data_IF_285177012914
#
_entry.id   IF_285177012914
#
_cell.length_a   1.000
_cell.length_b   1.000
_cell.length_c   1.000
_cell.angle_alpha   90.00
_cell.angle_beta   90.00
_cell.angle_gamma   90.00
#
_symmetry.space_group_name_H-M   'P 1'
#
loop_
_entity.id
_entity.type
_entity.pdbx_description
1 polymer ?
#
# COMPACT_ATOMS: atom_id res chain seq x y z
N UNK A 1 -5.21 -6.23 11.37
CA UNK A 1 -4.15 -5.35 11.91
C UNK A 1 -2.79 -6.21 10.79
N UNK A 2 -2.69 -7.47 11.47
CA UNK A 2 -1.86 -8.43 10.48
C UNK A 2 -1.89 -8.66 8.91
N UNK A 3 -3.42 -9.10 9.06
CA UNK A 3 -3.54 -9.09 7.31
C UNK A 3 -3.79 -7.99 6.53
N UNK A 4 -4.17 -6.55 6.81
CA UNK A 4 -3.59 -6.00 6.41
C UNK A 4 -2.32 -5.43 6.32
N UNK A 5 -1.17 -5.61 6.87
CA UNK A 5 -0.13 -5.31 6.93
C UNK A 5 0.70 -5.89 5.48
N UNK A 6 0.15 -7.61 5.74
CA UNK A 6 0.24 -8.36 4.94
C UNK A 6 -0.40 -7.71 3.34
N UNK A 7 -1.53 -7.41 3.27
CA UNK A 7 -2.02 -7.19 2.01
C UNK A 7 -1.13 -6.08 1.12
N UNK A 8 -0.94 -4.94 2.48
CA UNK A 8 -0.16 -3.79 1.94
C UNK A 8 1.05 -4.09 1.57
N UNK A 9 2.07 -4.89 2.25
CA UNK A 9 3.23 -5.05 2.36
C UNK A 9 3.68 -6.12 0.91
N UNK A 10 2.28 -6.82 0.79
CA UNK A 10 2.39 -6.95 -1.05
C UNK A 10 2.14 -5.98 -2.16
N UNK A 11 1.65 -5.12 -2.35
CA UNK A 11 2.04 -4.30 -3.45
C UNK A 11 2.75 -3.52 -3.18
N UNK A 12 3.20 -2.96 -1.93
CA UNK A 12 4.81 -2.29 -1.88
C UNK A 12 5.58 -2.83 -2.09
N UNK A 13 6.27 -4.38 -1.90
CA UNK A 13 7.35 -5.51 -2.52
C UNK A 13 7.22 -5.55 -3.68
N UNK A 14 6.10 -5.88 -4.08
CA UNK A 14 5.90 -6.61 -5.61
C UNK A 14 6.16 -5.25 -6.64
N UNK A 15 5.71 -4.45 -6.19
CA UNK A 15 5.57 -2.56 -7.00
C UNK A 15 7.12 -2.48 -7.15
N UNK A 16 8.17 -2.52 -5.77
CA UNK A 16 9.17 -1.93 -5.30
C UNK A 16 10.67 -3.12 -6.75
N UNK A 17 10.04 -3.98 -6.47
CA UNK A 17 11.17 -5.35 -7.39
C UNK A 17 10.91 -4.98 -8.90
N UNK A 18 9.49 -5.00 -9.45
CA UNK A 18 9.21 -4.98 -10.65
C UNK A 18 8.53 -3.85 -11.57
N UNK A 19 8.53 -2.86 -10.32
CA UNK A 19 8.26 -1.23 -11.48
C UNK A 19 9.21 -0.97 -12.54
N UNK A 20 10.93 -0.93 -11.72
CA UNK A 20 11.39 -0.36 -12.86
C UNK A 20 11.76 -1.28 -14.27
N UNK A 21 11.35 -2.83 -14.44
CA UNK A 21 11.28 -3.26 -15.33
C UNK A 21 9.84 -3.33 -16.53
N UNK A 22 8.97 -3.39 -15.76
CA UNK A 22 7.65 -2.83 -16.04
C UNK A 22 7.92 -1.37 -17.08
N UNK A 23 8.31 -0.36 -16.63
CA UNK A 23 8.45 1.05 -17.27
C UNK A 23 9.82 0.97 -18.08
N UNK A 24 10.04 0.04 -18.07
CA UNK A 24 11.32 -0.21 -18.94
C UNK A 24 10.44 -0.70 -20.12
N UNK A 25 9.69 -1.64 -19.90
CA UNK A 25 9.15 -2.48 -20.87
C UNK A 25 7.90 -1.64 -21.79
N UNK A 26 7.41 -0.70 -20.84
CA UNK A 26 5.55 -0.62 -21.20
C UNK A 26 6.56 1.21 -22.02
N UNK A 27 7.16 2.01 -21.71
CA UNK A 27 8.13 3.35 -21.87
C UNK A 27 9.19 2.91 -23.32
N UNK A 28 9.67 1.31 -23.04
CA UNK A 28 10.97 1.19 -23.88
C UNK A 28 11.86 2.01 -23.91
N UNK A 29 11.82 2.48 -22.76
CA UNK A 29 13.49 2.88 -22.06
C UNK A 29 14.19 1.97 -21.49
N UNK A 30 15.82 2.30 -21.54
CA UNK A 30 16.96 1.64 -21.02
C UNK A 30 16.01 0.71 -19.37
N UNK A 31 16.74 0.02 -18.96
CA UNK A 31 16.53 0.05 -17.46
C UNK A 31 17.38 0.71 -16.67
N UNK A 32 17.97 1.49 -16.80
CA UNK A 32 18.78 2.82 -16.21
C UNK A 32 18.29 3.83 -16.34
N UNK A 33 17.24 3.90 -17.31
CA UNK A 33 16.03 5.49 -17.37
C UNK A 33 15.03 4.97 -16.74
N UNK A 34 14.41 3.69 -16.82
CA UNK A 34 13.28 3.18 -16.11
C UNK A 34 13.22 3.20 -14.47
N UNK A 35 14.38 2.73 -13.90
CA UNK A 35 15.13 3.08 -12.96
C UNK A 35 15.19 4.42 -12.37
N UNK A 36 15.22 5.69 -12.98
CA UNK A 36 15.35 6.95 -12.55
C UNK A 36 13.97 7.51 -12.57
N UNK A 37 12.59 6.57 -13.35
CA UNK A 37 11.51 6.82 -13.13
C UNK A 37 11.01 6.10 -12.09
N UNK A 38 11.77 4.89 -11.75
CA UNK A 38 11.16 4.85 -10.71
C UNK A 38 11.16 5.27 -9.13
N UNK A 39 11.86 5.97 -8.99
CA UNK A 39 12.21 6.63 -8.12
C UNK A 39 10.60 7.99 -7.89
N UNK A 40 10.07 8.38 -8.67
CA UNK A 40 9.12 9.40 -8.83
C UNK A 40 7.95 8.79 -8.01
N UNK A 41 7.54 7.52 -7.93
CA UNK A 41 6.77 7.20 -6.43
C UNK A 41 7.23 7.32 -5.51
N UNK A 42 7.93 6.82 -5.00
CA UNK A 42 8.73 7.33 -3.81
C UNK A 42 9.11 8.54 -3.40
N UNK A 43 9.72 9.69 -4.14
CA UNK A 43 9.60 11.05 -4.02
C UNK A 43 8.47 11.94 -3.88
N UNK A 44 7.64 11.14 -4.78
CA UNK A 44 5.57 11.63 -4.42
C UNK A 44 5.41 11.20 -3.33
N UNK A 45 5.59 9.90 -2.66
CA UNK A 45 5.40 9.42 -1.26
C UNK A 45 5.69 10.52 -0.19
N UNK A 46 6.77 11.02 -0.65
CA UNK A 46 7.22 11.82 0.81
C UNK A 46 6.47 12.85 0.73
N UNK A 47 5.95 13.83 -0.20
CA UNK A 47 5.11 14.95 0.00
C UNK A 47 3.84 14.24 0.40
N UNK A 48 3.27 13.41 -0.16
CA UNK A 48 2.02 12.87 0.05
C UNK A 48 2.25 12.32 2.22
N UNK A 49 3.21 11.77 2.33
CA UNK A 49 3.18 11.60 3.97
C UNK A 49 2.90 12.59 4.58
N UNK A 50 3.11 13.78 4.53
CA UNK A 50 2.80 15.15 5.04
C UNK A 50 1.46 15.65 4.93
N UNK A 51 0.91 15.67 3.57
CA UNK A 51 -0.66 15.98 3.63
C UNK A 51 -1.22 15.07 4.29
N UNK A 52 -1.10 13.71 4.77
CA UNK A 52 -1.70 12.36 4.97
C UNK A 52 -1.41 12.72 6.61
N UNK A 53 -0.54 12.56 6.99
CA UNK A 53 -0.32 12.91 8.54
C UNK A 53 -1.36 14.81 9.18
N UNK A 54 -0.94 15.67 7.99
CA UNK A 54 -1.53 16.68 8.65
C UNK A 54 -3.54 16.47 8.49
N UNK A 55 -3.74 15.81 7.35
CA UNK A 55 -5.37 15.20 6.91
C UNK A 55 -5.62 14.44 8.03
N UNK A 56 -5.10 13.68 8.95
CA UNK A 56 -5.67 12.71 9.35
C UNK A 56 -5.73 13.40 11.42
N UNK A 57 -4.59 13.98 11.30
CA UNK A 57 -4.32 15.13 12.74
C UNK A 57 -5.75 16.18 12.63
N UNK A 58 -5.81 17.00 11.62
CA UNK A 58 -7.12 17.86 11.27
C UNK A 58 -8.38 17.24 11.38
N UNK A 59 -8.74 15.54 11.09
CA UNK A 59 -10.14 15.32 11.27
C UNK A 59 -10.22 15.05 12.81
N UNK A 60 -9.23 14.61 13.48
CA UNK A 60 -9.05 13.84 15.13
C UNK A 60 -9.56 15.34 15.56
N UNK A 61 -8.82 16.54 15.89
CA UNK A 61 -8.83 17.76 15.84
C UNK A 61 -10.57 18.41 16.12
N UNK A 62 -11.08 17.93 15.11
CA UNK A 62 -12.24 18.37 14.49
C UNK A 62 -13.23 17.60 15.36
N UNK A 63 -12.79 16.41 16.61
CA UNK A 63 -13.80 15.45 16.89
C UNK A 63 -14.04 14.34 16.45
N UNK A 64 -13.44 14.09 14.93
CA UNK A 64 -13.70 12.46 14.30
C UNK A 64 -13.15 11.09 15.35
N UNK A 65 -13.97 10.08 15.64
CA UNK A 65 -13.46 8.90 16.08
C UNK A 65 -11.84 8.55 15.36
N UNK A 66 -10.68 8.17 16.27
CA UNK A 66 -9.79 7.73 15.46
C UNK A 66 -9.91 6.61 14.92
N UNK A 67 -10.37 5.49 15.44
CA UNK A 67 -10.85 4.32 15.01
C UNK A 67 -11.39 4.79 13.37
N UNK A 68 -12.55 6.17 13.50
CA UNK A 68 -13.40 6.18 11.78
C UNK A 68 -11.53 7.28 10.73
N UNK A 69 -11.05 7.98 11.46
CA UNK A 69 -10.20 8.62 10.74
C UNK A 69 -8.99 7.28 10.59
N UNK A 70 -8.63 6.91 11.08
CA UNK A 70 -7.69 5.29 10.88
C UNK A 70 -8.61 4.77 9.82
N UNK A 71 -9.42 4.43 9.72
CA UNK A 71 -10.31 3.81 8.67
C UNK A 71 -10.17 4.27 7.34
N UNK A 72 -10.45 5.59 6.97
CA UNK A 72 -10.58 6.34 6.07
C UNK A 72 -9.03 6.47 5.49
N UNK A 73 -7.97 6.73 6.38
CA UNK A 73 -6.76 6.82 6.12
C UNK A 73 -6.75 5.29 5.40
N UNK A 74 -6.51 4.37 6.06
CA UNK A 74 -6.33 2.90 5.18
C UNK A 74 -6.94 2.82 3.99
N UNK A 75 -8.18 3.18 3.89
CA UNK A 75 -8.89 3.05 2.56
C UNK A 75 -8.29 3.57 1.77
N UNK A 76 -7.98 4.63 1.61
CA UNK A 76 -7.55 5.82 0.91
C UNK A 76 -5.75 5.01 0.37
N UNK A 77 -5.34 4.35 1.44
CA UNK A 77 -4.00 4.18 1.36
C UNK A 77 -4.23 2.82 0.33
N UNK A 78 -5.11 1.68 -0.21
CA UNK A 78 -5.36 0.62 -0.11
C UNK A 78 -6.36 0.79 -1.69
N UNK A 79 -7.19 1.63 -1.56
CA UNK A 79 -7.98 1.79 -2.89
C UNK A 79 -7.39 2.17 -4.04
N UNK A 80 -6.50 3.37 -3.25
CA UNK A 80 -6.06 4.04 -4.41
C UNK A 80 -5.16 3.45 -5.61
N UNK A 81 -4.13 3.04 -5.18
CA UNK A 81 -3.34 1.69 -5.75
C UNK A 81 -4.26 0.70 -6.16
N UNK A 82 -5.08 0.80 -6.14
CA UNK A 82 -5.85 -0.62 -6.64
C UNK A 82 -6.54 0.27 -7.70
N UNK A 83 -7.21 1.02 -7.61
CA UNK A 83 -7.63 1.42 -8.68
C UNK A 83 -6.59 2.38 -9.61
N UNK A 84 -5.83 2.53 -9.54
CA UNK A 84 -4.78 3.19 -10.46
C UNK A 84 -4.52 1.67 -11.49
N UNK A 85 -4.16 0.60 -10.65
CA UNK A 85 -3.62 -0.57 -11.02
C UNK A 85 -4.64 -1.04 -12.52
N UNK A 86 -6.08 -0.81 -11.80
CA UNK A 86 -7.35 -1.33 -13.13
C UNK A 86 -7.11 -0.60 -13.57
N UNK A 87 -7.19 1.11 -14.15
CA UNK A 87 -7.15 1.75 -14.95
C UNK A 87 -5.97 1.51 -15.98
N UNK A 88 -4.58 1.43 -15.36
CA UNK A 88 -3.55 0.71 -15.94
C UNK A 88 -3.96 -0.62 -16.91
N UNK A 89 -4.64 -1.02 -16.61
CA UNK A 89 -4.98 -2.34 -16.73
C UNK A 89 -5.86 -2.68 -18.29
N UNK A 90 -6.74 -1.66 -18.43
CA UNK A 90 -7.98 -1.38 -19.17
C UNK A 90 -6.94 -0.29 -20.28
N UNK A 91 -7.23 -1.19 -21.40
CA UNK A 91 -7.28 -0.73 -22.71
C UNK A 91 -7.93 0.28 -23.01
N UNK A 92 -7.33 1.64 -22.35
CA UNK A 92 -7.96 3.50 -22.72
C UNK A 92 -7.24 3.64 -23.77
N UNK A 93 -6.38 3.65 -24.56
CA UNK A 93 -5.84 3.96 -25.52
C UNK A 93 -4.89 5.16 -24.77
N UNK A 94 -4.15 5.54 -23.50
CA UNK A 94 -3.75 5.75 -22.92
C UNK A 94 -1.97 5.89 -23.24
N UNK A 95 -1.20 7.15 -22.78
CA UNK A 95 0.39 7.30 -23.15
C UNK A 95 1.02 6.67 -22.24
N UNK A 96 2.05 5.69 -22.58
CA UNK A 96 2.58 5.02 -21.79
C UNK A 96 3.22 5.92 -20.72
N UNK A 97 3.52 7.33 -20.61
CA UNK A 97 3.66 8.33 -19.67
C UNK A 97 2.72 8.72 -18.96
N UNK A 98 1.50 8.40 -19.39
CA UNK A 98 0.00 8.91 -18.43
C UNK A 98 -0.16 7.63 -17.25
N UNK A 99 0.26 6.25 -18.33
CA UNK A 99 0.12 4.77 -17.96
C UNK A 99 0.70 5.36 -15.86
N UNK A 100 2.31 5.48 -16.34
CA UNK A 100 3.36 5.78 -15.38
C UNK A 100 3.00 7.02 -14.08
N UNK A 101 2.74 8.11 -14.64
CA UNK A 101 1.90 9.19 -13.57
C UNK A 101 0.86 8.27 -13.32
N UNK A 102 0.19 7.72 -13.65
CA UNK A 102 -0.90 7.58 -12.62
C UNK A 102 -0.71 6.70 -11.63
N UNK A 103 0.00 5.48 -12.12
CA UNK A 103 1.01 4.30 -11.01
C UNK A 103 1.12 4.94 -9.96
N UNK A 104 2.41 5.99 -10.21
CA UNK A 104 3.62 6.61 -9.57
C UNK A 104 2.12 7.62 -8.82
N UNK A 105 1.26 8.18 -9.02
CA UNK A 105 0.17 8.38 -8.35
C UNK A 105 -0.47 8.10 -6.93
N UNK A 106 -1.16 6.91 -7.77
CA UNK A 106 -1.57 5.67 -6.63
C UNK A 106 -0.43 5.18 -5.75
N UNK A 107 0.48 4.93 -5.99
CA UNK A 107 1.84 4.30 -5.22
C UNK A 107 1.90 5.69 -3.97
N UNK A 108 2.34 6.81 -4.37
CA UNK A 108 2.25 7.67 -3.52
C UNK A 108 1.25 8.10 -2.39
N UNK A 109 -0.22 7.97 -3.14
CA UNK A 109 -1.27 7.54 -2.21
C UNK A 109 -1.31 6.51 -1.17
N UNK A 110 -0.82 5.25 -1.49
CA UNK A 110 -0.39 4.69 -0.40
C UNK A 110 0.34 4.87 0.68
N UNK A 111 1.13 6.06 1.19
CA UNK A 111 1.76 6.27 1.75
C UNK A 111 0.60 7.20 2.89
N UNK A 112 -0.51 7.20 2.78
CA UNK A 112 -1.65 7.39 4.45
C UNK A 112 -1.68 6.23 4.55
N UNK A 113 -1.73 4.50 4.73
CA UNK A 113 -0.60 3.26 5.28
C UNK A 113 -0.19 4.22 6.94
N UNK A 114 0.57 5.07 6.73
CA UNK A 114 1.40 5.42 7.99
C UNK A 114 0.28 5.88 9.06
N UNK A 115 -0.78 6.82 8.32
CA UNK A 115 -1.60 7.72 9.61
C UNK A 115 -2.64 6.36 9.65
N UNK A 116 -2.49 5.56 8.46
CA UNK A 116 -3.67 4.62 9.13
C UNK A 116 -3.29 3.09 10.03
N UNK A 117 -2.85 1.97 9.62
CA UNK A 117 -2.05 1.01 10.21
C UNK A 117 -0.95 1.81 10.80
N UNK A 118 0.16 1.84 10.54
CA UNK A 118 1.13 2.31 11.76
C UNK A 118 0.52 2.90 13.07
N UNK A 119 0.06 4.15 12.87
CA UNK A 119 -0.33 4.60 14.08
C UNK A 119 -1.57 4.03 15.09
N UNK A 120 -2.17 3.21 14.31
CA UNK A 120 -2.98 2.05 15.13
C UNK A 120 -2.53 1.23 15.91
N UNK A 121 -1.01 0.84 16.12
CA UNK A 121 -0.46 -0.24 16.82
C UNK A 121 -0.40 0.96 18.14
N UNK A 122 0.16 2.08 17.92
CA UNK A 122 0.45 2.73 19.38
C UNK A 122 -1.29 3.72 19.75
N UNK A 123 -2.43 3.43 18.82
CA UNK A 123 -3.51 4.06 19.55
C UNK A 123 -4.66 2.99 20.26
N UNK A 124 -4.17 1.35 19.99
CA UNK A 124 -4.19 0.52 21.01
C UNK A 124 -3.31 0.23 21.82
N UNK A 125 -2.55 0.26 21.99
CA UNK A 125 -1.27 0.24 23.46
C UNK A 125 -0.19 1.09 23.15
N UNK A 126 -0.06 2.30 24.14
CA UNK A 126 1.31 2.62 23.75
C UNK A 126 2.68 1.72 24.43
N UNK A 127 2.03 1.50 25.39
CA UNK A 127 3.11 0.62 26.26
C UNK A 127 3.59 -0.77 24.96
N UNK A 128 2.76 -1.42 24.53
CA UNK A 128 3.14 -2.45 23.56
C UNK A 128 3.07 -2.72 21.78
N UNK A 129 3.15 -1.57 21.95
CA UNK A 129 3.29 -0.55 20.18
C UNK A 129 4.56 -0.51 19.32
N UNK A 130 5.49 -1.06 20.10
CA UNK A 130 6.75 -1.68 18.97
C UNK A 130 6.66 -3.28 18.99
N UNK A 131 5.99 -3.75 20.03
CA UNK A 131 6.00 -5.44 20.13
C UNK A 131 4.83 -5.41 19.13
N UNK A 132 3.16 -5.07 18.94
CA UNK A 132 2.77 -5.00 18.43
C UNK A 132 2.77 -4.91 16.50
N UNK A 133 3.63 -3.83 16.66
CA UNK A 133 4.36 -3.29 15.11
C UNK A 133 5.54 -4.41 14.82
N UNK A 134 6.25 -4.70 15.38
CA UNK A 134 6.68 -6.33 15.28
C UNK A 134 6.46 -7.43 14.79
N UNK A 135 5.57 -7.70 15.34
CA UNK A 135 4.61 -8.94 15.00
C UNK A 135 4.26 -8.64 13.73
N UNK A 136 3.23 -7.57 13.48
CA UNK A 136 2.62 -7.14 12.38
C UNK A 136 3.66 -7.05 10.36
N UNK A 137 4.93 -6.52 11.31
CA UNK A 137 5.75 -6.63 10.16
C UNK A 137 6.42 -7.68 9.68
N UNK A 138 6.72 -8.68 10.96
CA UNK A 138 7.14 -10.03 10.50
C UNK A 138 6.06 -11.01 9.35
N UNK A 139 5.04 -10.46 9.35
CA UNK A 139 4.11 -11.37 8.94
C UNK A 139 4.32 -10.60 7.43
N UNK A 140 3.83 -9.15 7.40
CA UNK A 140 4.43 -8.12 6.53
C UNK A 140 5.51 -8.44 5.83
N UNK A 141 6.83 -9.26 6.10
CA UNK A 141 7.71 -9.39 5.04
C UNK A 141 7.64 -10.58 4.15
N UNK A 142 6.81 -11.47 4.57
CA UNK A 142 6.52 -12.39 3.79
C UNK A 142 5.87 -12.30 2.54
N UNK A 143 5.66 -11.47 2.35
CA UNK A 143 5.09 -10.62 0.95
C UNK A 143 6.25 -10.70 -0.33
N UNK A 144 7.35 -9.82 0.41
CA UNK A 144 8.20 -9.70 -0.18
C UNK A 144 9.47 -10.25 -0.97
N UNK A 145 8.95 -11.81 -0.42
CA UNK A 145 9.82 -13.36 -0.56
C UNK A 145 8.82 -13.91 -1.68
N UNK A 146 7.64 -14.25 -1.01
CA UNK A 146 6.38 -14.96 -1.76
C UNK A 146 5.74 -14.10 -2.94
N UNK A 147 5.49 -12.88 -2.67
CA UNK A 147 4.64 -12.41 -3.58
C UNK A 147 5.84 -11.72 -5.03
N UNK A 148 7.17 -11.55 -4.62
CA UNK A 148 8.11 -11.33 -5.74
C UNK A 148 8.08 -12.39 -6.33
N UNK A 149 8.47 -13.49 -5.82
CA UNK A 149 8.72 -14.69 -6.81
C UNK A 149 7.78 -15.39 -7.22
N UNK A 150 6.18 -15.36 -7.10
CA UNK A 150 5.24 -15.32 -7.73
C UNK A 150 4.78 -14.80 -9.01
N UNK A 151 5.39 -13.00 -8.84
CA UNK A 151 5.01 -12.11 -9.70
C UNK A 151 5.91 -12.79 -10.98
N UNK A 152 7.12 -13.08 -10.52
CA UNK A 152 8.03 -12.82 -11.39
C UNK A 152 7.45 -14.59 -12.64
N UNK A 153 6.96 -15.70 -11.88
CA UNK A 153 6.42 -17.02 -12.63
C UNK A 153 5.50 -16.65 -13.61
N UNK A 154 4.42 -15.70 -12.55
CA UNK A 154 3.44 -15.53 -13.30
C UNK A 154 3.84 -14.66 -14.62
N UNK A 155 4.61 -13.69 -14.41
CA UNK A 155 5.11 -12.94 -15.86
C UNK A 155 5.58 -14.12 -16.87
N UNK A 156 6.38 -15.12 -16.59
CA UNK A 156 7.15 -15.85 -17.02
C UNK A 156 5.49 -16.75 -17.91
N UNK A 157 5.17 -17.02 -17.21
CA UNK A 157 3.80 -17.83 -18.05
C UNK A 157 2.79 -17.25 -18.58
N UNK A 158 2.24 -16.05 -18.03
CA UNK A 158 1.20 -15.29 -19.02
C UNK A 158 1.99 -13.97 -19.64
N UNK A 159 3.10 -13.70 -19.81
CA UNK A 159 3.46 -12.85 -20.82
C UNK A 159 2.71 -11.54 -20.41
N UNK A 160 1.74 -10.90 -19.43
CA UNK A 160 0.90 -9.81 -18.81
C UNK A 160 1.22 -9.43 -17.84
N UNK A 161 1.89 -8.10 -17.52
CA UNK A 161 1.76 -7.69 -16.42
C UNK A 161 0.57 -7.40 -15.47
N UNK A 162 -0.54 -7.21 -16.25
CA UNK A 162 -2.04 -7.17 -15.55
C UNK A 162 -2.34 -8.28 -15.01
N UNK A 163 -1.91 -9.85 -15.49
CA UNK A 163 -2.59 -10.79 -15.08
C UNK A 163 -1.24 -11.20 -13.34
N UNK A 164 0.39 -10.99 -13.71
CA UNK A 164 1.25 -11.14 -12.64
C UNK A 164 1.30 -10.23 -11.71
N UNK A 165 1.07 -8.57 -11.84
CA UNK A 165 1.47 -7.34 -11.18
C UNK A 165 0.61 -6.82 -10.50
N UNK A 166 -0.84 -6.46 -11.06
CA UNK A 166 -2.19 -5.66 -10.87
C UNK A 166 -2.90 -6.44 -10.36
N UNK A 167 -3.22 -7.82 -11.09
CA UNK A 167 -4.53 -8.80 -10.63
C UNK A 167 -4.35 -9.22 -8.94
N UNK A 168 -3.15 -9.66 -8.35
CA UNK A 168 -2.59 -10.37 -7.58
C UNK A 168 -2.55 -9.22 -6.21
N UNK A 169 -2.13 -8.04 -6.79
CA UNK A 169 -2.02 -6.68 -5.85
C UNK A 169 -3.51 -6.10 -5.98
N UNK A 170 -4.17 -5.21 -6.89
CA UNK A 170 -5.71 -5.42 -7.01
C UNK A 170 -6.44 -6.22 -5.65
N UNK A 171 -6.34 -7.46 -5.81
CA UNK A 171 -6.81 -8.71 -4.70
C UNK A 171 -6.51 -8.33 -3.36
N UNK A 172 -5.40 -8.20 -3.43
CA UNK A 172 -5.31 -7.74 -1.70
C UNK A 172 -5.40 -6.50 -1.17
N UNK A 173 -5.27 -5.78 -1.89
CA UNK A 173 -5.35 -4.47 -1.78
C UNK A 173 -6.83 -4.30 -1.13
N UNK A 174 -8.31 -4.94 -2.29
CA UNK A 174 -9.46 -4.72 -1.83
C UNK A 174 -9.62 -6.01 -0.77
N UNK A 175 -9.30 -7.03 -0.43
CA UNK A 175 -9.61 -7.84 0.48
C UNK A 175 -8.98 -7.13 1.38
N UNK A 176 -7.93 -6.45 1.74
CA UNK A 176 -7.23 -6.08 2.55
C UNK A 176 -7.99 -4.58 3.15
N UNK A 177 -9.05 -4.30 2.46
CA UNK A 177 -9.98 -3.16 2.70
C UNK A 177 -11.21 -3.35 3.38
N UNK A 178 -11.49 -4.46 2.72
CA UNK A 178 -12.77 -5.04 3.52
C UNK A 178 -12.44 -5.38 4.48
N UNK A 179 -11.68 -6.41 5.04
CA UNK A 179 -11.39 -6.83 6.43
C UNK A 179 -10.93 -5.67 7.28
N UNK A 180 -10.15 -4.50 6.93
CA UNK A 180 -9.76 -3.06 7.21
C UNK A 180 -10.75 -2.46 8.18
N UNK A 181 -11.41 -2.46 7.19
CA UNK A 181 -13.05 -1.53 7.34
C UNK A 181 -13.76 -2.18 8.32
N UNK A 182 -14.45 -3.87 8.24
CA UNK A 182 -14.91 -4.62 8.96
C UNK A 182 -14.72 -4.67 10.40
N UNK A 183 -13.24 -4.71 10.51
CA UNK A 183 -12.49 -5.14 11.88
C UNK A 183 -11.34 -4.31 12.75
N UNK A 184 -11.04 -2.97 11.52
CA UNK A 184 -10.14 -2.25 12.77
C UNK A 184 -10.79 -1.71 13.91
N UNK A 185 -10.32 -1.40 14.89
CA UNK A 185 -10.53 -0.65 16.00
C UNK A 185 -9.40 -0.25 16.81
N UNK A 186 -9.30 1.48 16.71
CA UNK A 186 -8.13 2.10 17.30
C UNK A 186 -8.25 2.56 19.37
N UNK A 187 -9.20 2.01 19.45
CA UNK A 187 -9.85 2.13 20.78
C UNK A 187 -8.36 1.80 21.87
N UNK A 188 -7.96 2.02 23.11
CA UNK A 188 -7.08 1.84 23.45
C UNK A 188 -7.55 0.65 24.74
N UNK A 189 -6.53 -0.73 24.58
CA UNK A 189 -6.95 -1.69 25.19
C UNK A 189 -6.30 -1.74 26.52
N UNK A 190 -6.97 -1.97 27.39
CA UNK A 190 -6.30 -2.28 29.33
C UNK A 190 -5.46 -3.81 29.10
N UNK A 191 -4.64 -4.18 28.86
CA UNK A 191 -4.14 -4.68 29.45
C UNK A 191 -3.73 -5.41 30.86
N UNK A 192 -4.31 -4.73 31.91
CA UNK A 192 -4.11 -5.27 33.06
C UNK A 192 -4.38 -6.61 33.16
N UNK A 193 -4.37 -7.50 34.08
CA UNK A 193 -4.73 -8.99 34.58
C UNK A 193 -6.14 -8.43 35.37
N UNK A 194 -6.64 -8.81 35.26
CA UNK A 194 -8.20 -8.83 35.90
C UNK A 194 -7.25 -10.21 37.19
N UNK A 195 -6.91 -9.73 38.77
CA UNK A 195 -6.83 -10.66 39.27
C UNK A 195 -7.89 -11.56 39.18
#
# INVERSE_FOLDING_TARGET
MIYAHFCGSWGHYTCLSWLPTFFSEELNLNLREAAWVSILPPLASVFVTSIAAQFSDNLIANGVETTTVRKICQAISFLSPATCMILSSLDLGLQPWEIVGILSCGLALSSFALSGLYCTHQDISPEYASILLGITNTVGAVPGIVGVALTGFLLDSTHSWSMSLFAPSIFFYLTGTIVWLAFASSKPQSFSESD
#
